data_IF_938172546666
#
_entry.id   IF_938172546666
#
_cell.length_a   1.000
_cell.length_b   1.000
_cell.length_c   1.000
_cell.angle_alpha   90.00
_cell.angle_beta   90.00
_cell.angle_gamma   90.00
#
_symmetry.space_group_name_H-M   'P 1'
#
loop_
_entity.id
_entity.type
_entity.pdbx_description
1 polymer ?
#
# COMPACT_ATOMS: atom_id res chain seq x y z
N UNK A 1 17.47 5.89 -12.27
CA UNK A 1 16.58 5.96 -11.18
C UNK A 1 16.92 5.56 -9.93
N UNK A 2 17.14 5.82 -8.79
CA UNK A 2 16.82 5.04 -7.43
C UNK A 2 15.98 5.19 -6.87
N UNK A 3 15.35 3.71 -6.43
CA UNK A 3 13.65 3.63 -5.61
C UNK A 3 14.27 3.39 -4.24
N UNK A 4 13.55 4.19 -3.80
CA UNK A 4 13.85 3.79 -1.91
C UNK A 4 12.65 3.45 -1.43
N UNK A 5 12.58 1.75 -1.36
CA UNK A 5 11.56 1.20 -0.06
C UNK A 5 11.42 1.51 0.63
N UNK A 6 10.89 2.14 1.69
CA UNK A 6 10.55 2.37 2.94
C UNK A 6 9.55 1.29 3.47
N UNK A 7 9.77 -0.07 4.53
CA UNK A 7 9.38 -0.76 5.06
C UNK A 7 9.37 -0.56 6.41
N UNK A 8 8.12 -1.14 7.41
CA UNK A 8 7.92 -1.06 8.37
C UNK A 8 6.16 -1.09 9.15
N UNK A 9 6.28 -1.56 10.35
CA UNK A 9 4.65 -1.76 10.57
C UNK A 9 3.89 -0.20 10.72
N UNK A 10 2.95 -0.46 10.86
CA UNK A 10 1.74 0.51 11.22
C UNK A 10 2.25 1.17 12.36
N UNK A 11 2.30 2.87 12.10
CA UNK A 11 2.61 3.26 13.83
C UNK A 11 4.53 3.10 13.95
N UNK A 12 5.10 2.87 13.18
CA UNK A 12 6.89 2.77 13.37
C UNK A 12 7.34 4.45 12.28
N UNK A 13 6.70 4.80 12.08
CA UNK A 13 7.23 6.63 11.49
C UNK A 13 7.40 6.84 10.45
N UNK A 14 6.82 5.66 9.41
CA UNK A 14 7.36 5.17 8.28
C UNK A 14 7.16 6.25 7.07
N UNK A 15 5.93 6.89 7.61
CA UNK A 15 5.70 8.29 6.66
C UNK A 15 6.39 9.37 6.95
N UNK A 16 6.96 9.26 7.83
CA UNK A 16 7.36 10.58 8.46
C UNK A 16 9.28 10.25 7.74
N UNK A 17 9.67 9.43 7.92
CA UNK A 17 10.99 9.06 7.29
C UNK A 17 10.81 8.97 5.91
N UNK A 18 9.88 8.72 4.83
CA UNK A 18 9.45 9.16 3.70
C UNK A 18 9.72 10.45 2.88
N UNK A 19 9.26 11.00 4.30
CA UNK A 19 9.08 12.55 3.69
C UNK A 19 10.45 13.07 3.81
N UNK A 20 11.05 12.65 4.34
CA UNK A 20 12.84 13.65 4.97
C UNK A 20 13.85 13.31 3.82
N UNK A 21 13.35 12.15 2.94
CA UNK A 21 14.31 11.85 1.80
C UNK A 21 14.35 13.34 0.76
N UNK A 22 13.09 14.16 0.36
CA UNK A 22 12.75 14.93 -0.38
C UNK A 22 12.44 14.75 -1.62
N UNK A 23 12.38 13.54 -2.26
CA UNK A 23 12.27 12.86 -3.47
C UNK A 23 10.62 12.66 -3.02
N UNK A 24 9.60 12.45 -5.00
CA UNK A 24 8.41 12.04 -4.31
C UNK A 24 8.34 11.04 -3.92
N UNK A 25 6.61 10.85 -3.14
CA UNK A 25 6.52 9.52 -1.96
C UNK A 25 5.19 8.90 -3.10
N UNK A 26 5.72 7.84 -3.19
CA UNK A 26 4.27 7.00 -3.50
C UNK A 26 4.19 6.42 -2.36
N UNK A 27 2.57 6.46 -1.39
CA UNK A 27 2.02 5.82 -0.27
C UNK A 27 1.01 4.84 -0.58
N UNK A 28 1.03 3.09 -0.86
CA UNK A 28 0.14 2.62 -0.71
C UNK A 28 -1.05 2.46 -0.54
N UNK A 29 -0.57 2.98 0.73
CA UNK A 29 -2.05 2.70 1.69
C UNK A 29 -2.98 4.17 1.18
N UNK A 30 -2.30 5.43 0.83
CA UNK A 30 -3.19 6.51 0.39
C UNK A 30 -3.41 6.02 -1.10
N UNK A 31 -3.22 5.40 -1.90
CA UNK A 31 -3.54 5.05 -3.37
C UNK A 31 -4.52 3.90 -3.03
N UNK A 32 -4.46 2.87 -1.96
CA UNK A 32 -5.72 2.18 -1.74
C UNK A 32 -7.16 2.63 -1.22
N UNK A 33 -6.70 3.35 -0.58
CA UNK A 33 -8.02 4.10 -0.38
C UNK A 33 -8.36 5.57 -1.63
N UNK A 34 -7.84 5.42 -2.80
CA UNK A 34 -8.10 6.39 -3.72
C UNK A 34 -9.07 5.02 -4.66
N UNK A 35 -8.29 4.38 -4.68
CA UNK A 35 -8.86 3.04 -5.52
C UNK A 35 -10.64 2.54 -4.78
N UNK A 36 -10.27 2.46 -3.57
CA UNK A 36 -11.97 2.18 -3.03
C UNK A 36 -12.92 3.13 -3.01
N UNK A 37 -12.53 4.67 -3.43
CA UNK A 37 -13.25 5.56 -3.28
C UNK A 37 -13.72 5.77 -5.20
N UNK A 38 -12.92 5.32 -6.11
CA UNK A 38 -12.63 6.08 -7.42
C UNK A 38 -12.71 4.86 -8.34
N UNK A 39 -12.65 3.38 -8.06
CA UNK A 39 -12.16 2.86 -9.03
C UNK A 39 -13.30 1.98 -9.21
N UNK A 40 -14.24 1.92 -10.37
CA UNK A 40 -15.45 1.06 -10.50
C UNK A 40 -14.61 -0.31 -10.30
N UNK A 41 -13.83 -0.65 -11.17
CA UNK A 41 -13.60 -1.77 -11.75
C UNK A 41 -13.06 -2.64 -10.69
N UNK A 42 -12.72 -2.44 -9.87
CA UNK A 42 -11.92 -2.86 -8.40
C UNK A 42 -13.69 -3.19 -7.32
N UNK A 43 -14.32 -1.84 -7.31
CA UNK A 43 -15.57 -2.40 -7.02
C UNK A 43 -16.36 -3.72 -7.70
N UNK A 44 -16.30 -3.18 -8.99
CA UNK A 44 -17.32 -4.59 -9.76
C UNK A 44 -16.39 -6.20 -8.90
N UNK A 45 -15.61 -6.02 -9.01
CA UNK A 45 -14.41 -7.17 -8.92
C UNK A 45 -14.56 -7.81 -7.25
N UNK A 46 -14.55 -6.71 -6.79
CA UNK A 46 -14.81 -6.89 -5.17
C UNK A 46 -16.43 -7.36 -4.73
N UNK A 47 -17.92 -6.99 -5.37
CA UNK A 47 -18.86 -7.20 -4.75
C UNK A 47 -18.95 -8.60 -5.62
N UNK A 48 -18.33 -8.94 -6.93
CA UNK A 48 -18.70 -10.33 -7.10
C UNK A 48 -18.03 -11.35 -6.54
N UNK A 49 -17.18 -11.05 -6.01
CA UNK A 49 -16.03 -11.75 -4.80
C UNK A 49 -16.99 -12.08 -3.66
N UNK A 50 -17.57 -11.23 -3.24
CA UNK A 50 -18.18 -10.52 -1.81
C UNK A 50 -19.67 -10.45 -1.78
N UNK A 51 -20.60 -10.77 -2.61
CA UNK A 51 -21.98 -10.35 -2.78
C UNK A 51 -22.96 -9.77 -1.71
N UNK A 52 -22.51 -10.53 -0.53
CA UNK A 52 -23.24 -10.42 0.50
C UNK A 52 -22.56 -9.57 1.58
N UNK A 53 -21.12 -8.72 1.04
CA UNK A 53 -20.67 -7.88 2.37
C UNK A 53 -20.07 -6.67 1.76
N UNK A 54 -19.90 -6.46 0.00
CA UNK A 54 -19.64 -5.47 -0.77
C UNK A 54 -21.16 -4.95 -1.30
N UNK A 55 -21.42 -3.53 -0.76
CA UNK A 55 -22.87 -2.85 -1.44
C UNK A 55 -22.77 -1.73 -2.07
N UNK A 56 -21.63 -0.91 -1.31
CA UNK A 56 -21.30 0.48 -1.27
C UNK A 56 -20.43 0.87 -2.70
N UNK A 57 -20.43 1.89 -3.60
CA UNK A 57 -19.43 2.84 -4.21
C UNK A 57 -19.63 4.05 -4.10
N UNK A 58 -18.79 4.67 -2.99
CA UNK A 58 -17.27 3.81 -2.66
C UNK A 58 -17.52 3.54 -1.86
N UNK A 59 -16.68 2.17 -1.88
CA UNK A 59 -16.43 1.11 -0.90
C UNK A 59 -16.19 1.49 0.66
N UNK A 60 -16.98 0.81 1.78
CA UNK A 60 -17.04 1.70 2.76
C UNK A 60 -15.91 0.28 3.43
N UNK A 61 -15.14 0.71 3.94
CA UNK A 61 -14.20 0.24 5.07
C UNK A 61 -14.73 -1.17 6.40
N UNK A 62 -16.37 -0.49 6.66
CA UNK A 62 -16.81 -1.52 7.11
C UNK A 62 -17.03 -3.13 6.21
N UNK A 63 -17.50 -2.48 5.73
CA UNK A 63 -17.90 -4.01 4.36
C UNK A 63 -16.92 -4.81 3.96
N UNK A 64 -15.42 -4.22 3.87
CA UNK A 64 -14.44 -4.95 3.68
C UNK A 64 -14.14 -5.82 4.80
N UNK A 65 -13.93 -5.20 6.20
CA UNK A 65 -13.58 -5.42 7.47
C UNK A 65 -14.65 -6.42 7.70
N UNK A 66 -15.80 -6.85 7.36
CA UNK A 66 -16.60 -7.91 7.57
C UNK A 66 -16.35 -9.17 6.45
N UNK A 67 -16.07 -8.83 5.46
CA UNK A 67 -15.37 -9.86 4.58
C UNK A 67 -14.73 -10.56 4.87
N UNK A 68 -13.73 -9.54 5.18
CA UNK A 68 -12.30 -9.80 5.80
C UNK A 68 -12.18 -10.59 7.22
N UNK A 69 -12.89 -10.49 8.08
CA UNK A 69 -12.58 -11.23 9.29
C UNK A 69 -13.84 -12.52 9.10
N UNK A 70 -14.39 -12.39 7.98
CA UNK A 70 -15.51 -13.82 8.09
C UNK A 70 -14.59 -14.87 7.66
N UNK A 71 -13.78 -15.13 6.94
CA UNK A 71 -12.84 -16.15 6.68
C UNK A 71 -11.31 -15.69 6.56
N UNK A 72 -10.67 -16.47 6.86
CA UNK A 72 -9.03 -16.39 6.52
C UNK A 72 -8.58 -16.07 5.19
N UNK A 73 -9.29 -16.85 4.22
CA UNK A 73 -8.63 -17.00 2.95
C UNK A 73 -9.63 -15.71 2.14
N UNK A 74 -10.02 -14.65 2.96
CA UNK A 74 -11.00 -13.49 2.05
C UNK A 74 -9.79 -12.15 2.14
N UNK A 75 -9.05 -12.05 3.08
CA UNK A 75 -7.88 -11.15 3.05
C UNK A 75 -7.13 -11.62 1.77
N UNK A 76 -6.82 -12.50 1.43
CA UNK A 76 -6.16 -13.02 -0.34
C UNK A 76 -6.56 -12.51 -0.63
N UNK A 77 -7.75 -12.89 -1.02
CA UNK A 77 -8.89 -12.80 -2.53
C UNK A 77 -8.99 -11.31 -2.72
N UNK A 78 -9.18 -10.40 -1.28
CA UNK A 78 -9.34 -8.93 -1.69
C UNK A 78 -7.75 -8.72 -1.78
N UNK A 79 -6.66 -8.51 -1.01
CA UNK A 79 -5.30 -8.38 -1.65
C UNK A 79 -4.95 -8.83 -3.43
N UNK A 80 -5.44 -9.82 -3.63
CA UNK A 80 -5.20 -9.98 -5.23
C UNK A 80 -6.30 -9.38 -5.74
N UNK A 81 -7.23 -9.17 -5.51
CA UNK A 81 -8.13 -7.73 -6.49
C UNK A 81 -7.09 -6.75 -6.70
N UNK A 82 -7.21 -6.18 -5.35
CA UNK A 82 -6.30 -4.82 -5.07
C UNK A 82 -4.69 -4.72 -5.24
N UNK A 83 -4.30 -5.40 -5.35
CA UNK A 83 -2.67 -5.10 -5.13
C UNK A 83 -2.41 -4.78 -6.70
N UNK A 84 -2.87 -5.98 -7.89
CA UNK A 84 -2.38 -5.87 -9.17
C UNK A 84 -3.06 -4.13 -9.69
N UNK A 85 -3.76 -3.41 -9.16
CA UNK A 85 -3.96 -1.90 -9.38
C UNK A 85 -3.19 -0.99 -8.83
N UNK A 86 -2.74 -1.37 -7.58
CA UNK A 86 -1.60 -0.72 -6.36
C UNK A 86 -0.26 -1.11 -7.71
N UNK A 87 0.41 -1.85 -7.79
CA UNK A 87 1.71 -2.08 -9.13
C UNK A 87 1.51 -1.46 -10.09
N UNK A 88 0.17 -1.30 -10.81
CA UNK A 88 0.12 -0.74 -11.89
C UNK A 88 0.13 0.98 -11.30
N UNK A 89 -0.60 1.33 -10.47
CA UNK A 89 -0.19 2.89 -10.00
C UNK A 89 1.20 3.23 -9.76
N UNK A 90 1.83 2.65 -8.89
CA UNK A 90 3.20 2.82 -8.59
C UNK A 90 3.73 3.10 -9.96
N UNK A 91 3.91 1.77 -11.11
CA UNK A 91 4.79 2.07 -11.90
C UNK A 91 4.19 2.88 -12.52
N UNK A 92 3.52 3.98 -12.67
CA UNK A 92 2.90 4.73 -13.26
C UNK A 92 3.41 6.09 -12.46
N UNK A 93 3.73 5.88 -11.65
CA UNK A 93 4.31 6.92 -10.30
C UNK A 93 6.00 6.80 -10.85
N UNK A 94 6.20 5.53 -10.81
CA UNK A 94 7.81 5.39 -11.57
C UNK A 94 8.46 6.27 -12.75
N UNK A 95 7.30 5.70 -13.70
CA UNK A 95 7.25 5.94 -15.02
C UNK A 95 6.98 8.27 -15.17
N UNK A 96 6.31 8.88 -14.29
CA UNK A 96 5.90 10.19 -13.98
C UNK A 96 7.74 11.14 -13.58
N UNK A 97 7.81 9.95 -13.00
CA UNK A 97 9.32 11.01 -12.36
C UNK A 97 10.63 10.22 -12.88
N UNK A 98 10.83 9.75 -13.69
CA UNK A 98 11.85 8.86 -14.02
C UNK A 98 13.00 10.25 -14.43
N UNK A 99 12.98 11.45 -14.22
CA UNK A 99 13.75 12.04 -14.40
C UNK A 99 14.35 12.65 -12.91
N UNK A 100 13.73 12.39 -12.17
CA UNK A 100 14.07 12.44 -11.03
C UNK A 100 15.27 11.72 -10.28
N UNK A 101 16.15 11.82 -9.18
CA UNK A 101 17.32 10.90 -9.30
C UNK A 101 16.93 9.95 -8.11
N UNK A 102 15.57 9.95 -7.06
CA UNK A 102 15.09 9.18 -6.61
C UNK A 102 13.97 9.83 -6.43
N UNK A 103 12.90 8.15 -6.40
CA UNK A 103 11.95 8.62 -5.52
C UNK A 103 11.46 7.25 -4.30
N UNK A 104 10.47 7.44 -3.39
CA UNK A 104 10.56 7.21 -2.73
C UNK A 104 9.54 6.14 -2.63
N UNK A 105 9.03 4.85 -2.29
CA UNK A 105 7.97 4.09 -1.91
C UNK A 105 7.70 3.65 -0.99
N UNK A 106 6.68 3.60 -0.52
CA UNK A 106 5.91 3.79 1.06
C UNK A 106 5.04 3.11 0.95
N UNK A 107 5.24 1.35 1.10
CA UNK A 107 4.69 0.47 1.01
C UNK A 107 4.89 -0.87 1.84
N UNK A 108 3.17 -1.73 2.11
CA UNK A 108 3.66 -2.90 2.88
C UNK A 108 4.64 -3.73 2.99
N UNK A 109 4.71 -4.31 2.98
CA UNK A 109 5.61 -5.88 3.47
C UNK A 109 4.96 -6.83 2.07
N UNK A 110 3.60 -6.63 2.21
CA UNK A 110 3.54 -7.48 1.31
C UNK A 110 4.19 -7.06 0.14
N UNK A 111 4.33 -5.82 -0.43
CA UNK A 111 4.53 -5.43 -2.04
C UNK A 111 6.29 -5.41 -2.29
N UNK A 112 6.80 -5.93 -1.14
CA UNK A 112 8.52 -5.36 -0.99
C UNK A 112 8.91 -6.10 -1.84
N UNK A 113 8.61 -7.65 -2.00
CA UNK A 113 9.65 -8.14 -2.76
C UNK A 113 9.01 -7.97 -4.41
N UNK A 114 8.36 -7.08 -4.74
CA UNK A 114 7.98 -6.53 -6.24
C UNK A 114 8.74 -5.68 -6.78
N UNK A 115 9.21 -4.58 -5.89
CA UNK A 115 10.15 -3.69 -5.90
C UNK A 115 11.70 -4.33 -5.42
N UNK A 116 12.05 -5.16 -4.86
CA UNK A 116 13.29 -5.33 -4.81
C UNK A 116 14.25 -5.69 -6.01
N UNK A 117 14.85 -4.68 -6.32
CA UNK A 117 15.77 -4.95 -7.90
C UNK A 117 16.82 -4.50 -7.40
N UNK A 118 18.06 -4.34 -8.19
CA UNK A 118 19.32 -4.19 -8.11
C UNK A 118 19.87 -2.71 -7.78
N UNK A 119 18.95 -2.02 -8.12
CA UNK A 119 18.55 -0.48 -8.27
C UNK A 119 18.16 -0.16 -6.46
N UNK A 120 17.35 -0.83 -6.62
CA UNK A 120 16.64 -0.18 -5.50
C UNK A 120 17.12 -0.33 -3.57
N UNK A 121 16.85 0.44 -3.06
CA UNK A 121 17.10 0.82 -1.78
C UNK A 121 16.53 0.83 -0.93
N UNK A 122 16.60 -0.62 0.15
CA UNK A 122 15.45 -0.77 1.25
C UNK A 122 15.93 0.13 2.67
N UNK A 123 14.97 0.45 3.10
CA UNK A 123 15.14 1.89 4.75
C UNK A 123 14.26 1.04 5.35
N UNK A 124 14.59 0.07 6.56
CA UNK A 124 14.00 -0.40 7.30
C UNK A 124 13.61 0.28 8.44
N UNK A 125 12.43 0.49 8.77
CA UNK A 125 11.91 1.78 9.63
C UNK A 125 11.35 0.91 11.04
N UNK A 126 11.86 0.48 12.09
CA UNK A 126 11.46 -0.14 13.30
C UNK A 126 10.59 0.49 14.16
N UNK A 127 9.47 0.01 14.94
CA UNK A 127 9.06 0.82 15.83
C UNK A 127 10.05 1.44 17.05
N UNK A 128 9.89 2.33 17.67
CA UNK A 128 9.97 2.52 18.49
C UNK A 128 10.03 2.40 20.01
N UNK A 129 9.77 1.00 19.74
CA UNK A 129 9.50 0.37 21.19
C UNK A 129 10.30 0.23 22.50
N UNK A 130 11.54 0.58 22.07
CA UNK A 130 12.69 0.42 22.97
C UNK A 130 12.55 1.73 24.19
N UNK A 131 12.25 3.10 23.27
CA UNK A 131 12.07 4.07 23.54
C UNK A 131 10.80 4.38 24.59
N UNK A 132 9.53 3.87 24.34
CA UNK A 132 8.47 3.59 24.99
C UNK A 132 8.85 2.62 25.99
N UNK A 133 9.71 1.64 26.38
CA UNK A 133 10.15 0.97 27.30
C UNK A 133 10.65 1.70 28.36
N UNK A 134 11.55 2.53 28.20
CA UNK A 134 12.17 3.44 28.93
C UNK A 134 11.90 4.62 29.99
N UNK A 135 10.59 4.51 29.86
CA UNK A 135 9.91 5.45 30.51
C UNK A 135 8.41 4.64 31.78
#
# INVERSE_FOLDING_TARGET
MIRIGIIGDIGSGKSYVAKQFGFPVFNADNEVNKIYKKDRKCFKKLKKTFPNHIFSFPIKKKELSRAASENKNNVKKINKIVHPEVRLRMKKFIKKYKKKKAVVLDIPLLLEGKINKKKDILVFVEAKKKKKKKR
#
